data_IF_891137917422
#
_entry.id   IF_891137917422
#
_cell.length_a   1.000
_cell.length_b   1.000
_cell.length_c   1.000
_cell.angle_alpha   90.00
_cell.angle_beta   90.00
_cell.angle_gamma   90.00
#
_symmetry.space_group_name_H-M   'P 1'
#
loop_
_entity.id
_entity.type
_entity.pdbx_description
1 polymer ?
#
# COMPACT_ATOMS: atom_id res chain seq x y z
N UNK A 1 -3.41 -2.78 5.78
CA UNK A 1 -2.05 -2.16 4.72
C UNK A 1 -1.48 -3.22 3.93
N UNK A 2 -0.37 -3.89 4.91
CA UNK A 2 0.28 -4.99 4.42
C UNK A 2 -0.51 -6.55 3.66
N UNK A 3 -1.27 -6.71 3.98
CA UNK A 3 -2.52 -7.78 3.59
C UNK A 3 -2.63 -7.38 2.15
N UNK A 4 -3.46 -5.86 1.97
CA UNK A 4 -3.75 -5.52 0.63
C UNK A 4 -2.50 -5.85 -0.36
N UNK A 5 -1.28 -5.20 0.19
CA UNK A 5 -0.30 -4.89 -0.50
C UNK A 5 0.12 -5.89 -1.25
N UNK A 6 -0.16 -7.48 -0.25
CA UNK A 6 0.26 -9.05 -0.59
C UNK A 6 -0.79 -9.30 -1.53
N UNK A 7 -1.85 -9.03 -1.88
CA UNK A 7 -3.40 -9.62 -2.38
C UNK A 7 -3.39 -8.88 -4.26
N UNK A 8 -3.76 -9.08 -4.97
CA UNK A 8 -4.27 -8.47 -6.44
C UNK A 8 -5.56 -7.28 -5.97
N UNK A 9 -6.26 -7.14 -5.15
CA UNK A 9 -6.96 -6.61 -4.71
C UNK A 9 -6.78 -4.73 -4.97
N UNK A 10 -7.74 -4.16 -5.25
CA UNK A 10 -7.59 -2.71 -5.59
C UNK A 10 -7.68 -1.92 -4.55
N UNK A 11 -7.31 -0.71 -4.21
CA UNK A 11 -6.68 -0.25 -3.03
C UNK A 11 -7.89 1.13 -2.91
N UNK A 12 -8.42 1.08 -1.92
CA UNK A 12 -9.04 2.60 -1.86
C UNK A 12 -8.56 2.92 -0.67
N UNK A 13 -8.39 4.21 -0.13
CA UNK A 13 -7.95 4.47 1.11
C UNK A 13 -8.78 5.52 1.78
N UNK A 14 -9.28 5.32 3.00
CA UNK A 14 -10.33 6.51 3.88
C UNK A 14 -9.67 7.20 5.13
N UNK A 15 -8.32 7.62 4.91
CA UNK A 15 -7.35 7.57 6.39
C UNK A 15 -8.04 8.36 7.32
N UNK A 16 -8.11 8.33 8.54
CA UNK A 16 -8.82 8.39 9.72
C UNK A 16 -7.62 9.61 10.50
N UNK A 17 -6.74 8.59 11.01
CA UNK A 17 -6.00 8.73 12.04
C UNK A 17 -4.27 9.21 11.56
N UNK A 18 -3.22 10.15 12.65
CA UNK A 18 -2.62 10.59 11.44
C UNK A 18 -1.80 9.99 10.94
N UNK A 19 -1.52 8.67 11.60
CA UNK A 19 -0.67 7.57 10.76
C UNK A 19 -0.99 7.11 9.73
N UNK A 20 -2.49 6.38 9.18
CA UNK A 20 -3.34 6.04 8.29
C UNK A 20 -3.05 7.32 7.16
N UNK A 21 -2.99 8.98 7.69
CA UNK A 21 -2.94 10.30 6.25
C UNK A 21 -1.21 9.79 5.92
N UNK A 22 -0.58 9.88 6.83
CA UNK A 22 1.33 9.29 6.15
C UNK A 22 1.12 8.47 5.40
N UNK A 23 0.30 7.40 5.81
CA UNK A 23 0.50 5.72 4.76
C UNK A 23 -0.06 5.92 3.36
N UNK A 24 -1.13 6.95 3.80
CA UNK A 24 -2.22 7.47 2.56
C UNK A 24 -1.17 7.68 1.41
N UNK A 25 -0.61 8.73 1.72
CA UNK A 25 0.56 9.39 1.23
C UNK A 25 1.72 8.95 0.66
N UNK A 26 2.06 7.86 1.37
CA UNK A 26 2.80 7.24 0.50
C UNK A 26 2.09 6.18 -0.60
N UNK A 27 1.37 5.51 -0.14
CA UNK A 27 0.20 4.42 -1.37
C UNK A 27 0.24 4.98 -2.22
N UNK A 28 -0.67 6.39 -2.47
CA UNK A 28 -1.46 6.95 -3.35
C UNK A 28 -0.59 7.65 -3.95
N UNK A 29 0.46 8.77 -3.52
CA UNK A 29 1.39 9.81 -3.92
C UNK A 29 2.39 8.73 -4.34
N UNK A 30 3.28 8.52 -3.64
CA UNK A 30 4.70 7.93 -4.39
C UNK A 30 4.37 6.25 -5.02
N UNK A 31 4.06 5.45 -4.18
CA UNK A 31 3.48 4.44 -4.87
C UNK A 31 2.69 4.14 -6.03
N UNK A 32 2.02 5.19 -6.08
CA UNK A 32 1.02 4.82 -7.03
C UNK A 32 0.05 3.72 -7.01
N UNK A 33 -0.07 3.04 -5.92
CA UNK A 33 -1.11 1.40 -5.69
C UNK A 33 -2.28 1.48 -5.73
N UNK A 34 -2.73 2.51 -4.55
CA UNK A 34 -4.18 3.04 -3.91
C UNK A 34 -4.60 4.29 -4.48
N UNK A 35 -5.80 4.56 -4.21
CA UNK A 35 -6.54 5.83 -4.56
C UNK A 35 -6.96 6.02 -3.49
N UNK A 36 -6.70 7.44 -2.74
CA UNK A 36 -7.54 8.42 -1.46
C UNK A 36 -8.55 8.83 -1.71
N UNK A 37 -9.34 8.65 -0.84
CA UNK A 37 -10.98 9.50 -0.93
C UNK A 37 -10.97 10.38 -0.55
N UNK A 38 -11.45 11.60 -1.47
CA UNK A 38 -11.18 13.10 -1.37
C UNK A 38 -12.52 12.94 -0.26
N UNK A 39 -12.03 14.14 0.32
CA UNK A 39 -12.92 14.83 1.35
C UNK A 39 -13.44 16.02 1.08
N UNK A 40 -14.98 16.01 1.42
CA UNK A 40 -15.63 17.59 1.46
C UNK A 40 -14.74 18.81 2.12
N UNK A 41 -15.19 20.11 1.85
CA UNK A 41 -14.46 21.15 3.31
C UNK A 41 -15.03 20.96 4.24
N UNK A 42 -15.90 20.15 4.84
CA UNK A 42 -16.30 19.55 6.29
C UNK A 42 -15.56 18.60 6.63
N UNK A 43 -14.44 18.04 5.94
CA UNK A 43 -13.63 16.78 6.65
C UNK A 43 -14.14 15.56 6.10
N UNK A 44 -15.95 15.59 6.02
CA UNK A 44 -16.20 13.92 5.58
C UNK A 44 -16.24 13.41 4.35
N UNK A 45 -16.47 12.23 4.23
CA UNK A 45 -16.28 11.34 2.80
C UNK A 45 -18.06 11.45 2.25
N UNK A 46 -18.08 12.07 1.19
CA UNK A 46 -19.32 12.09 0.63
C UNK A 46 -19.84 10.40 -0.04
N UNK A 47 -20.57 9.94 -0.28
CA UNK A 47 -21.44 8.97 -1.00
C UNK A 47 -20.65 8.72 -2.53
N UNK A 48 -20.66 10.00 -2.95
CA UNK A 48 -20.54 10.51 -4.45
C UNK A 48 -19.00 10.06 -4.54
N UNK A 49 -18.53 10.63 -3.51
CA UNK A 49 -16.82 10.74 -3.65
C UNK A 49 -16.41 9.55 -3.46
N UNK A 50 -16.75 8.69 -2.59
CA UNK A 50 -16.31 7.08 -2.52
C UNK A 50 -16.72 6.42 -3.46
N UNK A 51 -17.90 6.50 -4.55
CA UNK A 51 -17.88 6.05 -5.22
C UNK A 51 -17.20 6.09 -6.48
N UNK A 52 -16.88 7.41 -6.60
CA UNK A 52 -16.12 7.80 -7.43
C UNK A 52 -14.56 7.53 -7.49
N UNK A 53 -13.69 7.52 -6.36
CA UNK A 53 -12.75 6.36 -5.91
C UNK A 53 -12.76 5.25 -6.37
N UNK A 54 -13.90 4.56 -5.90
CA UNK A 54 -14.27 2.66 -6.07
C UNK A 54 -14.08 2.97 -8.07
N UNK A 55 -15.25 3.66 -8.51
CA UNK A 55 -15.01 3.55 -9.83
C UNK A 55 -13.80 3.75 -10.92
N UNK A 56 -12.89 4.76 -10.15
CA UNK A 56 -11.62 5.17 -10.50
C UNK A 56 -10.51 3.76 -10.69
N UNK A 57 -10.64 2.81 -9.51
CA UNK A 57 -9.95 1.76 -9.76
C UNK A 57 -10.44 0.53 -9.75
N UNK A 58 -11.84 0.53 -10.41
CA UNK A 58 -12.49 -0.81 -10.83
C UNK A 58 -12.84 -1.04 -12.08
N UNK A 59 -13.57 0.57 -12.73
CA UNK A 59 -13.69 0.75 -14.67
C UNK A 59 -12.68 0.28 -15.77
N UNK A 60 -13.60 -0.55 -16.59
CA UNK A 60 -12.26 -1.09 -17.55
C UNK A 60 -12.04 0.22 -18.34
N UNK A 61 -10.94 -0.20 -18.82
CA UNK A 61 -10.26 1.66 -19.72
C UNK A 61 -10.03 2.46 -18.35
N UNK A 62 -10.06 2.66 -17.02
CA UNK A 62 -9.79 3.65 -16.25
C UNK A 62 -8.47 3.72 -16.30
N UNK A 63 -7.71 4.75 -17.09
CA UNK A 63 -5.56 4.62 -16.72
C UNK A 63 -4.85 5.25 -15.48
N UNK A 64 -6.15 5.63 -14.45
CA UNK A 64 -5.93 5.69 -13.00
C UNK A 64 -6.12 4.08 -12.70
N UNK A 65 -7.00 3.31 -12.53
CA UNK A 65 -7.19 1.81 -12.18
C UNK A 65 -6.25 1.02 -13.30
N UNK A 66 -5.54 1.53 -14.34
CA UNK A 66 -4.63 0.23 -14.98
C UNK A 66 -3.37 0.58 -14.58
N UNK A 67 -2.69 2.05 -14.12
CA UNK A 67 -1.71 2.32 -13.56
C UNK A 67 -1.66 1.83 -11.92
N UNK A 68 -2.93 2.11 -11.21
CA UNK A 68 -2.37 2.04 -9.61
C UNK A 68 -2.46 -0.29 -9.82
N UNK A 69 -3.19 -0.76 -10.73
CA UNK A 69 -3.01 -2.19 -10.50
C UNK A 69 -1.44 -2.89 -11.08
N UNK A 70 -1.09 -2.20 -12.30
CA UNK A 70 0.61 -2.44 -13.17
C UNK A 70 1.61 -2.19 -11.71
N UNK A 71 1.23 -0.75 -10.64
CA UNK A 71 2.41 -0.68 -9.91
C UNK A 71 1.82 -1.78 -8.98
N UNK A 72 0.67 -2.07 -8.36
CA UNK A 72 0.11 -3.13 -7.07
C UNK A 72 0.82 -4.29 -7.53
N UNK A 73 0.71 -5.25 -8.48
CA UNK A 73 1.44 -5.66 -9.00
C UNK A 73 3.34 -6.14 -8.82
N UNK A 74 3.68 -5.07 -9.69
CA UNK A 74 5.04 -4.69 -9.23
C UNK A 74 5.48 -4.90 -8.07
N UNK A 75 4.74 -4.40 -6.68
CA UNK A 75 5.38 -4.07 -5.53
C UNK A 75 4.69 -5.48 -4.71
N UNK A 76 3.40 -5.97 -5.32
CA UNK A 76 3.61 -7.30 -4.71
C UNK A 76 4.46 -8.84 -4.83
N UNK A 77 4.74 -8.14 -6.05
CA UNK A 77 5.99 -9.73 -6.42
C UNK A 77 7.58 -9.19 -5.27
N UNK A 78 7.71 -8.26 -4.94
CA UNK A 78 8.36 -7.60 -4.44
C UNK A 78 8.14 -8.13 -2.51
N UNK A 79 7.34 -8.53 -2.27
CA UNK A 79 6.37 -8.49 -1.04
C UNK A 79 6.48 -9.96 -1.07
N UNK A 80 5.76 -10.65 -1.81
CA UNK A 80 6.08 -12.33 -1.99
C UNK A 80 6.82 -12.99 -2.25
N UNK A 81 7.80 -12.34 -2.28
CA UNK A 81 9.37 -13.34 -3.10
C UNK A 81 9.51 -13.75 -2.06
N UNK A 82 10.03 -15.08 -2.16
CA UNK A 82 10.25 -16.15 -1.26
C UNK A 82 11.77 -15.70 -0.53
N UNK A 83 12.35 -15.68 0.45
CA UNK A 83 13.49 -15.12 0.85
C UNK A 83 13.43 -13.69 1.45
N UNK A 84 12.41 -13.05 0.88
CA UNK A 84 12.18 -11.66 1.22
C UNK A 84 12.49 -10.97 2.20
N UNK A 85 11.43 -11.64 3.19
CA UNK A 85 11.27 -11.37 4.25
C UNK A 85 11.73 -11.85 5.39
N UNK A 86 12.25 -13.26 4.94
CA UNK A 86 13.04 -14.23 5.94
C UNK A 86 14.49 -14.10 5.90
N UNK A 87 14.83 -13.80 4.43
CA UNK A 87 16.36 -13.07 4.40
C UNK A 87 16.69 -12.04 5.29
N UNK A 88 16.19 -10.79 5.64
CA UNK A 88 16.27 -9.83 6.14
C UNK A 88 16.40 -9.70 7.76
N UNK A 89 15.33 -11.39 7.98
CA UNK A 89 15.19 -11.42 9.61
C UNK A 89 16.75 -12.60 9.74
N UNK A 90 16.48 -13.44 9.04
CA UNK A 90 18.38 -13.99 8.88
C UNK A 90 19.29 -13.32 9.19
N UNK A 91 19.41 -12.48 8.53
CA UNK A 91 20.57 -11.28 8.55
C UNK A 91 20.69 -10.25 9.85
N UNK A 92 19.60 -10.13 10.03
CA UNK A 92 19.43 -9.47 11.20
C UNK A 92 19.58 -9.84 12.81
N UNK A 93 19.41 -11.68 12.61
CA UNK A 93 19.52 -12.19 13.91
C UNK A 93 21.05 -12.74 13.69
N UNK A 94 21.51 -13.05 12.63
CA UNK A 94 22.90 -13.03 12.44
C UNK A 94 24.14 -11.87 13.01
N UNK A 95 23.47 -10.73 12.50
CA UNK A 95 23.86 -9.55 12.98
C UNK A 95 24.11 -9.60 14.79
N UNK A 96 22.75 -9.63 15.40
CA UNK A 96 23.02 -9.82 16.77
C UNK A 96 23.57 -11.31 17.61
N UNK A 97 23.66 -12.07 17.28
CA UNK A 97 24.51 -13.31 17.46
C UNK A 97 25.92 -12.71 17.13
N UNK A 98 26.52 -12.25 16.25
CA UNK A 98 27.86 -11.72 16.22
C UNK A 98 28.18 -10.60 16.72
N UNK A 99 27.11 -9.94 17.03
CA UNK A 99 28.06 -8.81 18.40
C UNK A 99 27.66 -9.60 20.12
N UNK A 100 26.71 -10.63 19.87
CA UNK A 100 26.37 -11.32 21.81
C UNK A 100 27.81 -12.03 21.57
N UNK A 101 27.84 -12.84 20.48
CA UNK A 101 28.92 -14.36 20.62
C UNK A 101 30.64 -14.02 20.56
N UNK A 102 30.96 -12.77 20.60
CA UNK A 102 31.88 -11.98 19.98
C UNK A 102 32.53 -11.86 21.61
N UNK A 103 33.02 -13.04 22.20
CA UNK A 103 33.95 -13.19 23.15
C UNK A 103 34.89 -14.83 23.54
#
# INVERSE_FOLDING_TARGET
>A
LWESLMTERQIVLVPQLGEQILNSRILAGEMKVAVEVERGENGWVSKENLCKAINSVMDEGSEVGELVKKNHAKWREVFVREGFQSGYMDNFVKDLEMLVGGY
#
